data_IF_340453112763
#
_entry.id   IF_340453112763
#
_cell.length_a   1.000
_cell.length_b   1.000
_cell.length_c   1.000
_cell.angle_alpha   90.00
_cell.angle_beta   90.00
_cell.angle_gamma   90.00
#
_symmetry.space_group_name_H-M   'P 1'
#
loop_
_entity.id
_entity.type
_entity.pdbx_description
1 polymer ?
#
# COMPACT_ATOMS: atom_id res chain seq x y z
N UNK A 1 -11.61 -31.20 28.68
CA UNK A 1 -11.52 -31.11 27.84
C UNK A 1 -11.84 -29.85 27.09
N UNK A 2 -11.66 -28.76 26.86
CA UNK A 2 -12.39 -27.31 26.83
C UNK A 2 -11.22 -26.04 26.37
N UNK A 3 -9.87 -27.13 26.15
CA UNK A 3 -8.90 -25.88 25.87
C UNK A 3 -8.34 -25.80 24.33
N UNK A 4 -8.70 -26.80 23.21
CA UNK A 4 -8.71 -26.97 22.01
C UNK A 4 -8.71 -25.85 21.06
N UNK A 5 -10.56 -25.21 21.09
CA UNK A 5 -10.68 -24.65 20.19
C UNK A 5 -10.60 -22.96 20.07
N UNK A 6 -10.05 -22.67 21.41
CA UNK A 6 -9.75 -21.18 21.51
C UNK A 6 -8.26 -21.31 20.91
N UNK A 7 -7.74 -21.62 21.08
CA UNK A 7 -6.55 -21.59 20.38
C UNK A 7 -6.22 -21.79 19.32
N UNK A 8 -6.83 -22.61 18.18
CA UNK A 8 -6.95 -22.29 17.22
C UNK A 8 -7.92 -21.25 16.64
N UNK A 9 -9.11 -20.76 16.89
CA UNK A 9 -9.28 -19.86 16.90
C UNK A 9 -8.82 -18.31 17.08
N UNK A 10 -7.76 -17.96 17.67
CA UNK A 10 -6.86 -16.88 17.92
C UNK A 10 -5.75 -16.85 16.86
N UNK A 11 -5.39 -18.42 16.73
CA UNK A 11 -4.40 -18.59 15.13
C UNK A 11 -4.60 -18.09 13.98
N UNK A 12 -5.95 -18.58 13.59
CA UNK A 12 -6.85 -18.29 12.28
C UNK A 12 -7.37 -16.60 12.47
N UNK A 13 -7.58 -16.09 13.40
CA UNK A 13 -7.80 -14.21 13.91
C UNK A 13 -6.14 -14.09 13.03
N UNK A 14 -5.34 -14.13 13.84
CA UNK A 14 -3.95 -13.53 13.59
C UNK A 14 -3.60 -13.62 12.13
N UNK A 15 -3.62 -15.00 11.82
CA UNK A 15 -3.27 -14.98 10.18
C UNK A 15 -3.79 -14.33 8.87
N UNK A 16 -5.47 -14.28 9.53
CA UNK A 16 -6.00 -13.78 8.56
C UNK A 16 -6.11 -12.10 8.42
N UNK A 17 -5.79 -11.34 9.82
CA UNK A 17 -4.90 -10.48 10.26
C UNK A 17 -4.00 -10.33 9.14
N UNK A 18 -2.84 -10.84 9.76
CA UNK A 18 -1.41 -10.20 9.17
C UNK A 18 -1.41 -10.30 7.17
N UNK A 19 -2.28 -11.46 6.95
CA UNK A 19 -2.47 -11.68 5.47
C UNK A 19 -3.31 -10.70 4.95
N UNK A 20 -4.78 -9.71 5.75
CA UNK A 20 -5.17 -8.21 5.07
C UNK A 20 -4.41 -7.55 5.34
N UNK A 21 -3.68 -7.27 6.19
CA UNK A 21 -2.40 -6.16 6.65
C UNK A 21 -1.38 -6.12 5.43
N UNK A 22 -0.79 -6.98 5.36
CA UNK A 22 -0.13 -7.51 4.04
C UNK A 22 -0.34 -7.07 2.48
N UNK A 23 -1.22 -7.52 2.20
CA UNK A 23 -2.02 -7.16 1.18
C UNK A 23 -2.64 -5.71 1.10
N UNK A 24 -3.11 -4.61 1.91
CA UNK A 24 -2.97 -3.81 2.00
C UNK A 24 -2.22 -2.68 1.96
N UNK A 25 -1.21 -3.15 3.08
CA UNK A 25 -0.38 -2.53 2.22
C UNK A 25 0.71 -2.39 1.33
N UNK A 26 0.64 -3.64 0.61
CA UNK A 26 1.51 -3.71 -0.76
C UNK A 26 0.80 -3.61 -1.80
N UNK A 27 -0.78 -3.06 -1.52
CA UNK A 27 -1.13 -2.22 -2.75
C UNK A 27 -0.91 -0.99 -2.96
N UNK A 28 -1.18 0.03 -1.65
CA UNK A 28 -0.46 1.34 -0.86
C UNK A 28 0.88 1.89 -1.54
N UNK A 29 1.72 0.67 -1.11
CA UNK A 29 3.06 0.82 -1.53
C UNK A 29 3.66 0.54 -2.55
N UNK A 30 2.84 -0.14 -3.63
CA UNK A 30 2.81 -0.14 -4.94
C UNK A 30 2.65 1.49 -5.89
N UNK A 31 1.40 1.52 -5.57
CA UNK A 31 1.25 2.65 -6.12
C UNK A 31 1.89 4.14 -5.91
N UNK A 32 2.17 4.39 -4.47
CA UNK A 32 3.21 4.81 -4.14
C UNK A 32 4.35 5.13 -4.68
N UNK A 33 5.22 3.37 -4.86
CA UNK A 33 6.59 3.09 -5.38
C UNK A 33 6.40 3.63 -7.18
N UNK A 34 5.37 3.53 -7.37
CA UNK A 34 5.39 3.40 -9.16
C UNK A 34 4.87 5.12 -8.97
N UNK A 35 4.54 6.07 -8.50
CA UNK A 35 4.24 7.05 -8.60
C UNK A 35 6.09 8.61 -8.22
N UNK A 36 6.57 7.24 -7.37
CA UNK A 36 7.72 7.91 -6.96
C UNK A 36 8.76 7.55 -7.88
N UNK A 37 8.57 6.34 -8.67
CA UNK A 37 9.81 6.09 -9.85
C UNK A 37 9.75 6.98 -11.01
N UNK A 38 8.53 7.39 -11.14
CA UNK A 38 7.78 8.22 -12.26
C UNK A 38 8.52 9.83 -11.77
N UNK A 39 7.88 9.86 -10.58
CA UNK A 39 8.38 11.06 -10.19
C UNK A 39 10.31 11.21 -10.98
N UNK A 40 10.99 10.41 -10.26
CA UNK A 40 12.13 9.97 -10.49
C UNK A 40 12.41 10.29 -11.82
N UNK A 41 11.84 9.22 -13.12
CA UNK A 41 12.10 9.36 -14.65
C UNK A 41 11.59 10.46 -15.43
N UNK A 42 11.45 11.38 -14.32
CA UNK A 42 10.64 12.79 -14.95
C UNK A 42 9.54 13.11 -15.23
N UNK A 43 8.28 12.16 -15.18
CA UNK A 43 6.96 12.20 -16.05
C UNK A 43 6.35 13.23 -14.92
N UNK A 44 5.44 13.91 -15.64
CA UNK A 44 4.41 14.89 -15.85
C UNK A 44 3.70 14.49 -14.55
N UNK A 45 2.88 15.32 -13.68
CA UNK A 45 1.66 14.71 -12.71
C UNK A 45 0.63 14.29 -13.40
N UNK A 46 -0.04 14.83 -14.62
CA UNK A 46 -0.89 14.71 -15.29
C UNK A 46 -1.01 12.92 -15.67
N UNK A 47 0.31 12.37 -16.12
CA UNK A 47 0.77 11.25 -16.34
C UNK A 47 0.81 10.49 -15.10
N UNK A 48 1.27 10.48 -14.32
CA UNK A 48 1.27 10.23 -13.09
C UNK A 48 -0.01 9.94 -12.51
N UNK A 49 -1.01 10.85 -12.30
CA UNK A 49 -2.21 10.48 -11.76
C UNK A 49 -3.26 9.57 -12.75
N UNK A 50 -2.99 10.01 -14.41
CA UNK A 50 -3.72 8.76 -15.38
C UNK A 50 -3.14 7.34 -15.02
N UNK A 51 -1.62 7.26 -14.56
CA UNK A 51 -1.44 5.64 -14.36
C UNK A 51 -1.70 4.90 -13.06
N UNK A 52 -1.48 5.84 -11.82
CA UNK A 52 -1.52 5.53 -10.67
C UNK A 52 -2.89 5.92 -10.13
N UNK A 53 -3.87 6.40 -10.42
CA UNK A 53 -4.80 7.00 -9.99
C UNK A 53 -5.10 7.98 -9.01
N UNK A 54 -3.50 8.21 -8.34
CA UNK A 54 -3.42 9.82 -7.61
C UNK A 54 -3.66 10.93 -7.96
N UNK A 55 -4.68 11.64 -6.99
CA UNK A 55 -4.70 12.82 -7.08
C UNK A 55 -3.42 13.84 -7.27
N UNK A 56 -3.50 15.20 -8.20
CA UNK A 56 -2.24 15.95 -7.93
C UNK A 56 -1.37 16.30 -6.87
N UNK A 57 -2.65 16.60 -5.73
CA UNK A 57 -2.05 17.01 -4.18
C UNK A 57 -0.90 16.15 -3.57
N UNK A 58 -1.51 14.13 -4.24
CA UNK A 58 -0.84 13.45 -3.88
C UNK A 58 0.70 13.29 -4.24
N UNK A 59 0.40 13.70 -5.47
CA UNK A 59 1.57 13.82 -6.53
C UNK A 59 2.40 14.47 -6.41
N UNK A 60 2.19 16.12 -6.06
CA UNK A 60 3.14 17.04 -5.32
C UNK A 60 3.55 16.32 -3.74
N UNK A 61 2.72 15.97 -3.41
CA UNK A 61 3.36 15.79 -1.77
C UNK A 61 4.41 14.54 -1.83
N UNK A 62 4.17 13.55 -2.66
CA UNK A 62 5.33 12.88 -3.00
C UNK A 62 6.69 12.94 -3.55
N UNK A 63 6.37 13.99 -4.62
CA UNK A 63 7.74 15.24 -5.11
C UNK A 63 8.33 15.57 -4.22
N UNK A 64 7.62 16.19 -3.01
CA UNK A 64 8.52 16.71 -2.07
C UNK A 64 8.78 16.04 -1.17
N UNK A 65 8.46 14.24 -1.13
CA UNK A 65 9.88 13.14 -0.29
C UNK A 65 10.93 13.09 -1.27
N UNK A 66 10.52 12.70 -2.63
CA UNK A 66 11.31 12.26 -3.16
C UNK A 66 12.74 12.65 -3.77
N UNK A 67 12.27 14.49 -3.35
CA UNK A 67 13.33 15.43 -3.85
C UNK A 67 14.46 15.42 -2.77
#
# INVERSE_FOLDING_TARGET
EKNYLDFTASLETSFNEGKIEGKIEGKVEEKIEIAKNMISEGFDNKTITRITGLSIEQIEALRKEVR
#
